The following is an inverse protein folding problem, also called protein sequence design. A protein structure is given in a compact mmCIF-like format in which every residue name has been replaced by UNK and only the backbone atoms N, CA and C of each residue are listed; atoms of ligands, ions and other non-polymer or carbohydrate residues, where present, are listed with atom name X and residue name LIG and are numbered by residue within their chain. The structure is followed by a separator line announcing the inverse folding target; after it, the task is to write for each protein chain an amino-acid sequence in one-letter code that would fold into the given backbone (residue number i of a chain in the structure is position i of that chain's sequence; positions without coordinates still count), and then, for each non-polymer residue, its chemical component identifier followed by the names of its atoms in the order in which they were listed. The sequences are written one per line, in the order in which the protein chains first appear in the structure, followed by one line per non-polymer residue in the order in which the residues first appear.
data_IF_650846846012
#
_entry.id   IF_650846846012
#
_cell.length_a   1.000
_cell.length_b   1.000
_cell.length_c   1.000
_cell.angle_alpha   90.00
_cell.angle_beta   90.00
_cell.angle_gamma   90.00
#
_symmetry.space_group_name_H-M   'P 1'
#
loop_
_entity.id
_entity.type
_entity.pdbx_description
1 polymer ?
#
# COMPACT_ATOMS: atom_id res chain seq x y z
N UNK A 1 14.71 15.48 1.25
CA UNK A 1 15.05 14.03 1.05
C UNK A 1 13.75 13.18 1.51
N UNK A 2 13.82 11.78 0.78
CA UNK A 2 12.46 10.92 0.43
C UNK A 2 12.44 10.36 1.76
N UNK A 3 11.24 9.58 2.41
CA UNK A 3 11.51 8.93 3.27
C UNK A 3 11.49 7.26 2.64
N UNK A 4 11.90 6.64 3.83
CA UNK A 4 11.97 5.01 2.94
C UNK A 4 10.15 4.83 2.08
N UNK A 5 9.39 5.01 2.99
CA UNK A 5 8.24 5.06 2.31
C UNK A 5 8.05 5.61 0.95
N UNK A 6 8.62 6.57 0.60
CA UNK A 6 8.26 7.26 -0.07
C UNK A 6 8.96 7.07 -1.70
N UNK A 7 10.20 6.33 -1.05
CA UNK A 7 11.34 5.51 -2.04
C UNK A 7 10.71 4.46 -2.72
N UNK A 8 9.54 3.49 -1.74
CA UNK A 8 8.81 2.26 -1.57
C UNK A 8 7.71 2.52 -2.47
N UNK A 9 6.91 3.59 -2.62
CA UNK A 9 5.75 3.70 -3.24
C UNK A 9 6.45 4.22 -4.68
N UNK A 10 7.47 5.56 -4.63
CA UNK A 10 8.07 5.74 -6.25
C UNK A 10 8.44 4.14 -6.77
N UNK A 11 8.90 3.27 -5.96
CA UNK A 11 9.45 2.00 -6.79
C UNK A 11 8.37 1.45 -7.70
N UNK A 12 7.12 1.44 -6.60
CA UNK A 12 5.97 0.66 -6.87
C UNK A 12 5.12 1.39 -7.89
N UNK A 13 5.13 2.50 -8.06
CA UNK A 13 4.78 3.31 -9.18
C UNK A 13 5.15 3.41 -10.23
N UNK A 14 6.71 2.92 -10.60
CA UNK A 14 7.27 2.81 -11.63
C UNK A 14 7.49 1.34 -12.13
N UNK A 15 7.29 0.23 -11.39
CA UNK A 15 7.45 -0.96 -11.74
C UNK A 15 6.02 -1.59 -10.78
N UNK A 16 5.29 -1.73 -10.98
CA UNK A 16 3.93 -1.71 -10.33
C UNK A 16 4.09 -3.85 -9.88
N UNK A 17 4.04 -3.81 -8.42
CA UNK A 17 4.27 -5.14 -7.83
C UNK A 17 2.92 -5.72 -7.76
N UNK A 18 2.40 -6.96 -8.16
CA UNK A 18 1.27 -7.46 -7.92
C UNK A 18 0.94 -7.37 -6.52
N UNK A 19 1.77 -7.41 -5.20
CA UNK A 19 1.51 -7.35 -3.96
C UNK A 19 2.66 -6.48 -3.44
N UNK A 20 2.04 -5.73 -2.28
CA UNK A 20 2.94 -4.80 -1.51
C UNK A 20 2.39 -5.09 -0.29
N UNK A 21 3.85 -5.59 0.52
CA UNK A 21 3.27 -5.76 2.17
C UNK A 21 4.05 -4.72 3.11
N UNK A 22 3.35 -4.27 3.92
CA UNK A 22 3.79 -3.34 4.94
C UNK A 22 4.43 -3.90 5.87
N UNK A 23 5.37 -4.32 6.52
CA UNK A 23 5.99 -4.78 7.38
C UNK A 23 6.95 -3.85 8.37
N UNK A 24 7.51 -4.43 10.01
CA UNK A 24 7.94 -3.46 10.48
C UNK A 24 6.53 -2.33 10.92
N UNK A 25 5.66 -2.56 11.18
CA UNK A 25 4.77 -1.70 12.00
C UNK A 25 4.99 -2.17 13.23
N UNK A 26 4.49 -1.33 14.40
CA UNK A 26 4.42 -1.71 15.56
C UNK A 26 2.57 -1.86 16.03
N UNK A 27 2.13 -1.59 15.59
CA UNK A 27 0.49 -0.94 15.70
C UNK A 27 -0.22 -1.09 14.18
N UNK A 28 -1.51 -1.17 14.05
CA UNK A 28 -2.33 -1.43 13.00
C UNK A 28 -2.58 0.08 12.97
N UNK A 29 -2.95 0.71 13.73
CA UNK A 29 -3.23 2.31 13.53
C UNK A 29 -1.99 2.80 12.68
N UNK A 30 -0.61 2.60 12.81
CA UNK A 30 0.36 2.97 12.11
C UNK A 30 0.34 2.38 10.41
N UNK A 31 -0.13 0.61 10.06
CA UNK A 31 -0.23 0.78 8.72
C UNK A 31 -1.83 1.04 8.48
N UNK A 32 -2.50 1.04 8.71
CA UNK A 32 -3.88 2.20 8.75
C UNK A 32 -3.52 3.71 7.97
N UNK A 33 -2.98 4.66 8.71
CA UNK A 33 -2.24 5.80 8.34
C UNK A 33 -1.47 5.58 7.17
N UNK A 34 -0.32 4.51 7.05
CA UNK A 34 0.80 4.36 5.82
C UNK A 34 -0.58 4.55 4.73
N UNK A 35 -1.42 3.18 4.85
CA UNK A 35 -2.28 2.88 3.54
C UNK A 35 -3.21 4.20 3.33
N UNK A 36 -3.68 4.99 3.70
CA UNK A 36 -4.23 6.06 3.73
C UNK A 36 -3.35 7.22 3.21
N UNK A 37 -2.03 7.40 3.14
CA UNK A 37 -0.86 8.06 3.08
C UNK A 37 -0.95 7.60 1.72
N UNK A 38 -0.69 6.23 1.62
CA UNK A 38 -0.74 6.19 -0.26
C UNK A 38 -1.80 6.28 -1.06
N UNK A 39 -2.90 6.04 -0.65
CA UNK A 39 -4.26 5.93 -1.60
C UNK A 39 -4.31 7.90 -1.97
N UNK A 40 -4.22 8.49 -0.80
CA UNK A 40 -4.02 10.54 -1.21
C UNK A 40 -2.96 10.37 -2.47
N UNK A 41 -1.43 9.71 -2.23
CA UNK A 41 -0.82 9.87 -2.82
C UNK A 41 -1.36 9.10 -4.39
N UNK A 42 -1.46 8.17 -4.84
CA UNK A 42 -1.66 7.41 -5.88
C UNK A 42 -3.37 8.16 -6.37
N UNK A 43 -4.02 8.49 -5.93
CA UNK A 43 -5.26 9.26 -6.15
C UNK A 43 -4.51 10.72 -7.10
N UNK A 44 -3.90 11.34 -6.69
CA UNK A 44 -2.76 13.10 -6.58
C UNK A 44 -2.07 12.39 -7.72
N UNK A 45 -1.58 11.29 -8.02
CA UNK A 45 -0.92 10.87 -9.30
C UNK A 45 -1.72 10.23 -10.22
N UNK A 46 -3.15 10.54 -9.98
CA UNK A 46 -4.02 10.06 -11.09
C UNK A 46 -4.25 8.79 -11.33
N UNK A 47 -3.75 7.98 -10.51
CA UNK A 47 -3.92 6.66 -10.13
C UNK A 47 -5.43 6.31 -9.68
N UNK A 48 -5.45 4.94 -10.97
CA UNK A 48 -7.12 4.45 -10.33
C UNK A 48 -6.87 3.69 -8.91
N UNK A 49 -7.20 4.31 -7.71
CA UNK A 49 -7.09 3.83 -6.33
C UNK A 49 -8.37 3.75 -5.47
N UNK A 50 -8.34 2.45 -5.13
CA UNK A 50 -9.46 2.04 -4.28
C UNK A 50 -9.38 1.20 -2.56
N UNK A 51 -9.34 1.75 -1.59
CA UNK A 51 -9.32 1.66 -0.18
C UNK A 51 -10.44 0.57 -0.03
N UNK A 52 -10.04 -0.67 0.49
CA UNK A 52 -11.01 -1.79 0.50
C UNK A 52 -11.02 -2.37 2.22
N UNK A 53 -11.67 -3.18 2.65
CA UNK A 53 -11.75 -3.99 3.57
C UNK A 53 -11.35 -4.90 3.52
N UNK A 54 -10.60 -6.23 4.33
CA UNK A 54 -10.79 -7.52 4.30
C UNK A 54 -11.61 -8.15 4.80
N UNK A 55 -12.04 -9.34 5.02
CA UNK A 55 -13.04 -10.49 6.27
C UNK A 55 -12.50 -10.05 7.92
N UNK A 56 -11.54 -9.32 8.17
CA UNK A 56 -11.01 -9.35 9.21
C UNK A 56 -11.00 -7.89 9.71
N UNK A 57 -11.53 -6.79 8.58
CA UNK A 57 -11.85 -5.36 9.08
C UNK A 57 -10.50 -4.64 9.12
N UNK A 58 -9.19 -5.79 8.35
CA UNK A 58 -7.96 -4.47 8.34
C UNK A 58 -8.49 -4.16 6.93
N UNK A 59 -7.90 -2.83 6.37
CA UNK A 59 -7.96 -1.54 5.36
C UNK A 59 -6.78 -2.71 4.33
N UNK A 60 -7.23 -2.92 3.31
CA UNK A 60 -5.76 -3.07 2.25
C UNK A 60 -5.93 -1.95 1.36
N UNK A 61 -5.47 -1.65 0.13
CA UNK A 61 -5.23 -0.61 -0.76
C UNK A 61 -5.18 -1.60 -2.57
N UNK A 62 -6.24 -1.31 -3.37
CA UNK A 62 -5.68 -1.46 -4.65
C UNK A 62 -5.58 -0.43 -5.19
N UNK A 63 -4.82 -0.86 -6.42
CA UNK A 63 -4.01 0.04 -7.30
C UNK A 63 -4.34 -0.38 -8.35
N UNK A 64 -4.15 0.61 -9.89
CA UNK A 64 -4.01 -0.10 -11.11
C UNK A 64 -3.37 0.84 -11.98
N UNK A 65 -2.31 0.89 -12.81
CA UNK A 65 -2.20 1.87 -13.62
C UNK A 65 -3.05 1.22 -14.93
N UNK A 66 -3.83 2.44 -15.83
CA UNK A 66 -4.86 2.55 -16.56
C UNK A 66 -3.61 1.62 -18.27
N UNK A 67 -2.47 1.89 -18.08
CA UNK A 67 -1.75 1.17 -19.04
C UNK A 67 -1.46 -0.14 -19.56
N UNK A 68 -1.76 -0.55 -17.84
CA UNK A 68 -1.38 -2.07 -18.27
C UNK A 68 -2.01 -3.42 -17.59
N UNK A 69 -3.72 -3.41 -16.98
CA UNK A 69 -4.32 -3.93 -17.15
C UNK A 69 -3.53 -4.89 -15.21
N UNK A 70 -3.25 -4.21 -14.98
CA UNK A 70 -2.21 -4.66 -13.98
C UNK A 70 -2.79 -3.85 -12.61
N UNK A 71 -3.23 -5.09 -11.69
CA UNK A 71 -3.79 -4.49 -10.43
C UNK A 71 -2.40 -5.18 -9.35
N UNK A 72 -2.50 -3.99 -8.30
CA UNK A 72 -1.43 -4.14 -7.35
C UNK A 72 -2.22 -4.01 -6.30
N UNK A 73 -2.22 -4.59 -5.00
CA UNK A 73 -2.56 -4.51 -3.91
C UNK A 73 -1.26 -4.49 -2.75
N UNK A 74 -1.86 -3.92 -1.44
CA UNK A 74 -0.73 -2.86 -0.45
C UNK A 74 -1.80 -3.53 0.90
N UNK A 75 -1.12 -4.06 1.38
CA UNK A 75 -1.58 -5.34 2.87
C UNK A 75 -0.78 -4.90 3.46
N UNK A 76 -1.57 -4.61 5.24
CA UNK A 76 -0.91 -4.64 6.34
C UNK A 76 -0.60 -6.35 6.74
N UNK A 77 0.39 -6.54 7.06
CA UNK A 77 0.85 -7.71 7.73
C UNK A 77 1.65 -7.18 9.26
N UNK A 78 1.09 -7.66 10.64
CA UNK A 78 1.33 -7.47 11.54
C UNK A 78 2.67 -8.68 11.55
N UNK A 79 3.57 -8.12 11.43
CA UNK A 79 4.80 -9.22 11.69
C UNK A 79 4.68 -9.89 12.95
N UNK A 80 4.61 -11.09 12.77
CA UNK A 80 4.30 -12.31 14.03
C UNK A 80 6.61 -12.25 13.56
N UNK A 81 6.97 -11.75 14.98
CA UNK A 81 7.96 -11.96 14.95
C UNK A 81 8.42 -13.83 15.92
N UNK A 82 8.63 -14.56 15.27
CA UNK A 82 8.96 -15.12 16.22
C UNK A 82 10.12 -15.35 17.10
N UNK A 83 10.03 -15.43 18.22
CA UNK A 83 11.03 -15.46 19.35
C UNK A 83 11.72 -16.47 19.60
#
# INVERSE_FOLDING_TARGET
MYTLMQIVVFLNTSNVPQVTLLTHLENAEQCEKKINQAYDRYKSAGLKTILNDDDEGNSFLEYSIDQEDTISYMFCKKAIFFE
#
